data_IF_819244725513
#
_entry.id   IF_819244725513
#
_cell.length_a   1.000
_cell.length_b   1.000
_cell.length_c   1.000
_cell.angle_alpha   90.00
_cell.angle_beta   90.00
_cell.angle_gamma   90.00
#
_symmetry.space_group_name_H-M   'P 1'
#
loop_
_entity.id
_entity.type
_entity.pdbx_description
1 polymer ?
#
# COMPACT_ATOMS: atom_id res chain seq x y z
N UNK A 1 4.58 -4.41 32.90
CA UNK A 1 3.15 -3.93 32.77
C UNK A 1 2.74 -4.59 31.31
N UNK A 2 1.94 -5.74 31.27
CA UNK A 2 1.52 -6.21 30.29
C UNK A 2 0.23 -5.54 29.46
N UNK A 3 0.57 -4.53 28.51
CA UNK A 3 -0.49 -4.15 27.46
C UNK A 3 -1.05 -5.23 26.42
N UNK A 4 -2.36 -5.57 26.76
CA UNK A 4 -3.09 -7.11 26.31
C UNK A 4 -3.29 -6.20 25.00
N UNK A 5 -3.24 -4.81 24.55
CA UNK A 5 -3.74 -4.15 23.36
C UNK A 5 -3.14 -3.36 22.71
N UNK A 6 -1.29 -3.41 22.14
CA UNK A 6 -0.47 -2.42 21.71
C UNK A 6 -1.09 -1.66 20.19
N UNK A 7 -1.90 -2.21 19.99
CA UNK A 7 -2.20 -1.90 18.35
C UNK A 7 -4.00 -2.34 18.51
N UNK A 8 -4.58 -1.28 18.92
CA UNK A 8 -6.42 -1.45 18.51
C UNK A 8 -6.34 -1.34 17.42
N UNK A 9 -5.30 -0.78 16.27
CA UNK A 9 -6.02 0.16 14.87
C UNK A 9 -5.55 -0.97 13.56
N UNK A 10 -6.33 -1.46 12.71
CA UNK A 10 -6.18 -2.35 11.91
C UNK A 10 -5.23 -1.21 10.90
N UNK A 11 -4.27 -1.76 10.26
CA UNK A 11 -2.89 -1.20 9.30
C UNK A 11 -4.47 -1.01 8.20
N UNK A 12 -3.85 0.16 7.54
CA UNK A 12 -4.35 0.59 5.61
C UNK A 12 -3.18 0.02 5.08
N UNK A 13 -2.21 -0.29 5.12
CA UNK A 13 -1.28 -0.78 3.71
C UNK A 13 0.08 -1.84 5.04
N UNK A 14 0.12 -2.79 4.51
CA UNK A 14 1.27 -3.84 4.82
C UNK A 14 2.26 -3.94 3.68
N UNK A 15 3.28 -4.08 3.73
CA UNK A 15 4.64 -4.46 2.96
C UNK A 15 5.06 -5.38 3.74
N UNK A 16 5.38 -6.17 2.07
CA UNK A 16 6.59 -7.52 2.79
C UNK A 16 7.63 -7.60 2.04
N UNK A 17 9.02 -8.04 3.00
CA UNK A 17 9.95 -8.36 1.83
C UNK A 17 10.19 -9.20 0.77
N UNK A 18 9.34 -10.29 0.63
CA UNK A 18 9.13 -10.89 -0.12
C UNK A 18 7.68 -10.96 -1.25
N UNK A 19 7.69 -9.56 -1.45
CA UNK A 19 6.95 -8.51 -2.54
C UNK A 19 5.31 -8.52 -2.22
N UNK A 20 4.93 -9.43 -1.48
CA UNK A 20 3.54 -9.39 -1.02
C UNK A 20 2.95 -8.02 -0.50
N UNK A 21 1.91 -6.57 -0.93
CA UNK A 21 1.50 -5.50 -0.57
C UNK A 21 -0.04 -6.15 -0.21
N UNK A 22 -0.32 -5.86 1.29
CA UNK A 22 -2.06 -6.13 1.34
C UNK A 22 -2.56 -4.64 1.38
N UNK A 23 -3.77 -4.60 1.01
CA UNK A 23 -4.54 -3.11 0.96
C UNK A 23 -5.63 -3.09 1.29
N UNK A 24 -5.94 -2.38 2.28
CA UNK A 24 -7.35 -2.29 2.84
C UNK A 24 -8.34 -1.62 1.53
N UNK A 25 -9.45 -2.02 2.07
CA UNK A 25 -10.54 -1.67 1.53
C UNK A 25 -10.69 0.09 1.54
N UNK A 26 -10.07 0.91 2.93
CA UNK A 26 -10.33 2.03 2.55
C UNK A 26 -9.57 2.44 1.95
N UNK A 27 -7.89 2.35 1.89
CA UNK A 27 -6.87 2.47 0.83
C UNK A 27 -7.39 2.24 -0.62
N UNK A 28 -7.97 1.22 -1.16
CA UNK A 28 -8.85 0.91 -2.15
C UNK A 28 -9.68 1.90 -2.30
N UNK A 29 -10.72 2.53 -2.00
CA UNK A 29 -12.01 3.49 -1.97
C UNK A 29 -10.53 4.58 -2.16
N UNK A 30 -10.21 5.05 -1.62
CA UNK A 30 -9.37 6.61 -1.26
C UNK A 30 -8.61 6.60 -2.90
N UNK A 31 -7.67 5.90 -2.95
CA UNK A 31 -6.94 5.60 -4.70
C UNK A 31 -8.00 5.34 -5.88
N UNK A 32 -9.87 5.08 -5.32
CA UNK A 32 -10.39 4.10 -6.92
C UNK A 32 -9.42 3.24 -7.33
N UNK A 33 -8.53 2.47 -6.55
CA UNK A 33 -8.36 1.22 -7.00
C UNK A 33 -9.24 0.41 -7.38
N UNK A 34 -9.02 -0.67 -8.61
CA UNK A 34 -9.93 -1.49 -9.07
C UNK A 34 -9.36 -2.59 -9.39
N UNK A 35 -9.33 -4.10 -9.38
CA UNK A 35 -9.13 -5.14 -9.57
C UNK A 35 -8.14 -4.94 -11.21
N UNK A 36 -7.28 -5.25 -11.38
CA UNK A 36 -6.32 -4.71 -12.60
C UNK A 36 -5.70 -3.96 -12.34
N UNK A 37 -5.90 -2.68 -11.68
CA UNK A 37 -4.85 -1.64 -11.52
C UNK A 37 -3.47 -1.84 -10.85
N UNK A 38 -2.55 -0.74 -11.01
CA UNK A 38 -1.12 -0.83 -10.18
C UNK A 38 -1.03 -0.50 -9.01
N UNK A 39 -0.58 -0.71 -8.19
CA UNK A 39 0.13 0.66 -6.89
C UNK A 39 1.43 0.85 -7.31
N UNK A 40 1.95 2.15 -6.88
CA UNK A 40 2.92 2.94 -6.90
C UNK A 40 3.38 3.64 -6.08
N UNK A 41 4.86 3.81 -5.71
CA UNK A 41 4.75 5.38 -4.09
C UNK A 41 6.22 5.95 -5.38
N UNK A 42 5.67 7.08 -4.78
CA UNK A 42 6.15 8.05 -5.15
C UNK A 42 6.79 8.69 -4.08
N UNK A 43 7.98 9.97 -4.11
CA UNK A 43 8.73 10.28 -2.96
C UNK A 43 8.44 12.01 -3.47
N UNK A 44 8.12 12.89 -2.64
CA UNK A 44 7.93 13.84 -2.41
C UNK A 44 8.44 14.60 -1.07
N UNK A 45 8.97 15.99 -1.21
CA UNK A 45 9.75 16.33 0.36
C UNK A 45 9.70 14.93 1.15
N UNK A 46 10.39 14.13 1.24
CA UNK A 46 11.07 14.09 2.16
C UNK A 46 9.64 12.76 2.48
N UNK A 47 8.60 12.63 2.33
CA UNK A 47 7.65 11.92 2.20
C UNK A 47 6.79 10.23 1.24
N UNK A 48 6.45 9.24 1.08
CA UNK A 48 5.96 8.56 0.36
C UNK A 48 4.83 8.66 0.08
N UNK A 49 4.21 8.45 -0.76
CA UNK A 49 3.11 8.93 -1.55
C UNK A 49 2.46 7.56 -1.91
N UNK A 50 1.61 6.69 -1.69
CA UNK A 50 0.78 5.76 -2.37
C UNK A 50 -0.03 6.44 -3.77
N UNK A 51 -0.28 6.25 -4.76
CA UNK A 51 -1.04 6.10 -5.55
C UNK A 51 -1.44 5.11 -6.15
N UNK A 52 -2.26 5.22 -7.28
CA UNK A 52 -2.93 4.17 -8.26
C UNK A 52 -2.04 4.24 -9.58
N UNK A 53 -2.20 3.42 -10.50
CA UNK A 53 -1.75 3.40 -11.80
C UNK A 53 -3.02 3.06 -12.46
N UNK A 54 -3.81 3.29 -13.07
CA UNK A 54 -5.15 2.90 -14.09
C UNK A 54 -4.52 2.19 -15.24
N UNK A 55 -4.79 1.05 -15.30
CA UNK A 55 -4.42 0.43 -16.03
C UNK A 55 -5.97 0.11 -17.42
N UNK A 56 -5.77 1.05 -18.39
CA UNK A 56 -6.58 0.74 -19.43
C UNK A 56 -5.89 -0.46 -20.51
N UNK A 57 -6.67 -1.26 -21.24
CA UNK A 57 -6.28 -2.66 -21.60
C UNK A 57 -5.23 -3.14 -21.17
N UNK A 58 -4.75 -3.79 -20.58
CA UNK A 58 -3.46 -4.15 -19.89
C UNK A 58 -3.94 -5.33 -20.07
N UNK A 59 -2.58 -5.89 -21.09
CA UNK A 59 -2.50 -7.47 -21.80
C UNK A 59 -1.34 -7.87 -20.53
N UNK A 60 -1.93 -8.74 -19.92
CA UNK A 60 -0.75 -9.80 -19.08
C UNK A 60 -0.56 -8.88 -17.85
N UNK A 61 0.33 -9.67 -16.98
CA UNK A 61 0.67 -9.03 -15.56
C UNK A 61 1.60 -7.89 -15.32
N UNK A 62 1.21 -7.05 -14.76
CA UNK A 62 1.97 -6.04 -14.39
C UNK A 62 2.45 -5.87 -13.17
N UNK A 63 3.85 -5.37 -13.01
CA UNK A 63 4.17 -5.06 -11.92
C UNK A 63 3.20 -4.58 -10.59
N UNK A 64 2.58 -4.87 -9.44
CA UNK A 64 2.11 -4.20 -8.53
C UNK A 64 0.76 -4.03 -8.94
N UNK A 65 0.32 -4.87 -9.49
CA UNK A 65 -1.03 -5.25 -10.22
C UNK A 65 -1.78 -5.34 -8.84
N UNK A 66 -3.33 -5.01 -8.57
CA UNK A 66 -3.99 -5.23 -7.94
C UNK A 66 -4.66 -6.55 -7.74
N UNK A 67 -4.80 -7.28 -6.97
CA UNK A 67 -6.13 -8.67 -7.32
C UNK A 67 -7.42 -8.39 -6.07
N UNK A 68 -8.34 -8.85 -6.12
CA UNK A 68 -9.03 -9.06 -4.65
C UNK A 68 -8.35 -10.11 -3.75
N UNK A 69 -8.33 -9.98 -2.16
CA UNK A 69 -7.81 -10.77 -1.79
C UNK A 69 -8.81 -12.16 -1.26
N UNK A 70 -9.86 -12.14 -1.39
CA UNK A 70 -11.02 -12.80 -1.28
C UNK A 70 -11.98 -13.04 -2.82
N UNK A 71 -12.12 -14.02 -3.73
CA UNK A 71 -13.08 -13.90 -4.40
C UNK A 71 -14.45 -13.99 -3.69
N UNK A 72 -15.02 -13.18 -4.51
CA UNK A 72 -16.36 -13.00 -4.00
C UNK A 72 -16.93 -11.89 -3.15
N UNK A 73 -16.08 -11.40 -1.82
CA UNK A 73 -16.32 -11.34 -0.50
C UNK A 73 -15.05 -9.85 -0.32
N UNK A 74 -15.74 -8.72 -0.31
CA UNK A 74 -14.82 -7.57 0.86
C UNK A 74 -14.22 -7.25 -0.41
N UNK A 75 -13.46 -5.68 -0.46
CA UNK A 75 -12.52 -4.96 -1.17
C UNK A 75 -11.12 -4.72 -1.21
N UNK A 76 -10.75 -5.41 0.29
CA UNK A 76 -9.02 -5.78 -0.05
C UNK A 76 -8.53 -5.83 -1.08
N UNK A 77 -7.56 -5.50 -1.37
CA UNK A 77 -6.72 -5.71 -2.48
C UNK A 77 -5.36 -5.92 -2.08
N UNK A 78 -4.61 -7.16 -2.90
CA UNK A 78 -3.06 -6.99 -2.36
C UNK A 78 -2.32 -7.15 -3.81
N UNK A 79 -1.41 -6.95 -3.94
CA UNK A 79 -0.23 -6.71 -5.11
C UNK A 79 0.93 -7.30 -4.68
N UNK A 80 1.67 -7.60 -5.82
CA UNK A 80 3.05 -7.89 -5.95
C UNK A 80 4.04 -7.28 -6.60
N UNK A 81 5.39 -6.88 -5.30
CA UNK A 81 6.56 -6.33 -6.30
C UNK A 81 7.70 -6.45 -5.47
N UNK A 82 8.38 -7.14 -5.29
CA UNK A 82 9.41 -7.21 -4.21
C UNK A 82 10.48 -6.38 -4.41
N UNK A 83 10.22 -5.46 -5.37
CA UNK A 83 11.16 -4.07 -5.93
C UNK A 83 10.58 -3.27 -4.50
N UNK A 84 9.43 -2.73 -4.92
CA UNK A 84 8.66 -1.87 -4.44
C UNK A 84 8.86 -1.63 -2.85
N UNK A 85 8.48 -3.09 -2.49
CA UNK A 85 8.62 -3.46 -0.91
C UNK A 85 9.88 -3.68 -0.26
N UNK A 86 11.03 -3.82 -0.85
CA UNK A 86 12.38 -4.09 -0.51
C UNK A 86 12.82 -2.23 -0.53
N UNK A 87 12.48 -1.62 -1.77
CA UNK A 87 12.76 -0.25 -1.50
C UNK A 87 12.36 0.43 -0.79
N UNK A 88 10.84 0.65 0.40
CA UNK A 88 10.42 1.54 0.79
C UNK A 88 11.05 0.72 2.51
N UNK A 89 11.42 -0.83 2.08
CA UNK A 89 11.57 -1.09 3.50
C UNK A 89 12.94 -0.44 3.90
N UNK A 90 13.47 -0.61 2.98
CA UNK A 90 15.17 -0.17 3.32
C UNK A 90 14.86 0.94 3.58
N UNK A 91 14.46 1.94 2.86
CA UNK A 91 14.75 3.60 2.89
C UNK A 91 14.39 3.61 4.18
N UNK A 92 13.33 3.26 4.52
CA UNK A 92 12.76 3.40 6.11
C UNK A 92 13.50 2.38 7.15
N UNK A 93 14.84 2.08 7.06
CA UNK A 93 15.23 1.06 7.79
C UNK A 93 14.62 -0.26 8.52
N UNK A 94 13.70 -0.73 8.15
CA UNK A 94 12.81 -1.72 8.79
C UNK A 94 13.85 -2.95 8.37
N UNK A 95 14.38 -4.09 9.02
CA UNK A 95 14.34 -5.00 8.53
C UNK A 95 13.82 -6.25 9.29
N UNK A 96 12.63 -6.05 9.68
CA UNK A 96 11.94 -6.74 9.46
C UNK A 96 11.61 -7.76 8.50
N UNK A 97 10.41 -9.06 8.07
CA UNK A 97 10.15 -9.05 6.80
C UNK A 97 9.30 -8.49 6.45
N UNK A 98 8.00 -7.95 7.45
CA UNK A 98 7.33 -6.96 6.94
C UNK A 98 7.23 -5.81 7.74
N UNK A 99 6.29 -4.70 7.30
CA UNK A 99 5.90 -3.81 8.08
C UNK A 99 4.89 -3.31 7.51
N UNK A 100 3.38 -2.83 8.62
CA UNK A 100 2.05 -2.44 8.60
C UNK A 100 2.55 -0.61 8.09
N UNK A 101 1.38 -0.22 8.09
CA UNK A 101 1.58 1.96 8.27
C UNK A 101 0.08 1.88 8.22
N UNK A 102 -0.44 3.21 8.91
CA UNK A 102 -1.09 3.78 8.50
C UNK A 102 -0.92 4.66 7.13
N UNK A 103 -2.14 5.00 6.84
CA UNK A 103 -1.70 6.46 5.87
C UNK A 103 -2.71 7.43 6.45
N UNK A 104 -2.04 8.66 5.44
CA UNK A 104 -2.59 9.93 6.20
C UNK A 104 -3.65 10.59 5.30
N UNK A 105 -4.33 12.02 5.04
CA UNK A 105 -5.16 12.37 4.19
C UNK A 105 -4.52 12.05 2.60
N UNK A 106 -5.88 11.94 2.29
CA UNK A 106 -5.52 11.95 0.27
C UNK A 106 -6.03 13.12 0.25
N UNK A 107 -5.05 13.35 -0.97
CA UNK A 107 -4.72 15.20 -1.40
C UNK A 107 -4.40 14.64 -3.38
N UNK A 108 -4.87 15.65 -4.36
CA UNK A 108 -4.65 15.61 -5.56
C UNK A 108 -3.76 16.60 -6.12
N UNK A 109 -2.57 15.94 -6.70
CA UNK A 109 -2.02 16.93 -7.36
C UNK A 109 -1.85 16.04 -8.80
N UNK A 110 -1.57 17.70 -9.35
CA UNK A 110 -1.88 16.88 -11.17
C UNK A 110 -2.93 15.71 -11.59
N UNK A 111 -3.91 16.06 -11.14
CA UNK A 111 -5.22 14.96 -11.51
C UNK A 111 -4.88 13.56 -10.97
N UNK A 112 -3.97 13.36 -9.91
CA UNK A 112 -3.51 12.14 -9.15
C UNK A 112 -3.67 12.08 -7.87
N UNK A 113 -4.29 11.04 -7.49
CA UNK A 113 -5.05 11.09 -5.87
C UNK A 113 -3.42 10.30 -5.58
N UNK A 114 -3.33 11.13 -4.06
CA UNK A 114 -1.69 10.71 -3.40
C UNK A 114 -2.63 9.96 -2.07
N UNK A 115 -2.37 9.02 -1.20
CA UNK A 115 -2.15 9.28 0.30
C UNK A 115 -0.68 8.59 0.65
N UNK A 116 -0.27 10.01 1.65
CA UNK A 116 0.94 9.43 2.85
C UNK A 116 0.85 8.05 3.42
N UNK A 117 1.98 7.60 3.28
CA UNK A 117 2.47 6.91 4.04
C UNK A 117 3.07 6.88 5.28
N UNK A 118 2.42 7.18 6.69
CA UNK A 118 3.23 7.02 7.62
C UNK A 118 3.97 6.16 8.20
N UNK A 119 5.32 6.72 7.91
CA UNK A 119 6.13 5.40 7.86
C UNK A 119 7.10 5.57 9.39
N UNK A 120 7.22 6.95 10.58
CA UNK A 120 7.66 6.89 11.39
C UNK A 120 7.58 6.07 12.30
N UNK A 121 6.08 5.42 12.39
CA UNK A 121 5.32 4.62 13.45
C UNK A 121 4.83 3.19 12.91
N UNK A 122 5.77 2.51 12.41
CA UNK A 122 5.39 1.19 11.79
C UNK A 122 4.45 0.54 12.75
N UNK A 123 3.22 -0.29 12.65
CA UNK A 123 2.49 -1.14 13.27
C UNK A 123 2.68 -2.94 13.19
#
# INVERSE_FOLDING_TARGET
MIKLLEHTRRPDITFCRNGRIYITARVARLLSLRPGDALNIAVSNGEYLLHAIHLHNAIGRHEAQCFPTKKGRGNNLSANSVRLCRALLNSVGVTADRASYMIGEAFVQDSVTYVPIITLHPL
#
